data_IF_004682579764
#
_entry.id   IF_004682579764
#
_cell.length_a   1.000
_cell.length_b   1.000
_cell.length_c   1.000
_cell.angle_alpha   90.00
_cell.angle_beta   90.00
_cell.angle_gamma   90.00
#
_symmetry.space_group_name_H-M   'P 1'
#
loop_
_entity.id
_entity.type
_entity.pdbx_description
1 polymer ?
#
# COMPACT_ATOMS: atom_id res chain seq x y z
N UNK A 1 9.58 0.05 1.20
CA UNK A 1 10.79 0.88 0.83
C UNK A 1 11.98 0.76 0.94
N UNK A 2 13.12 0.88 0.94
CA UNK A 2 14.08 0.83 1.25
C UNK A 2 14.39 2.06 2.41
N UNK A 3 14.38 2.09 4.16
CA UNK A 3 15.19 2.85 4.59
C UNK A 3 16.21 4.10 4.04
N UNK A 4 16.77 4.01 3.13
CA UNK A 4 17.58 4.90 2.27
C UNK A 4 16.73 5.41 1.85
N UNK A 5 15.78 5.72 1.17
CA UNK A 5 14.83 6.35 0.23
C UNK A 5 14.41 7.79 1.46
N UNK A 6 14.07 7.28 2.69
CA UNK A 6 13.34 7.61 3.87
C UNK A 6 14.24 8.62 4.15
N UNK A 7 15.20 8.15 4.21
CA UNK A 7 16.79 9.16 4.88
C UNK A 7 16.59 10.38 4.00
N UNK A 8 17.05 10.04 2.47
CA UNK A 8 16.77 11.19 1.85
C UNK A 8 15.85 12.15 1.60
N UNK A 9 15.02 11.85 1.71
CA UNK A 9 13.99 12.95 2.13
C UNK A 9 13.78 13.77 3.52
N UNK A 10 14.31 12.94 4.27
CA UNK A 10 14.20 13.46 5.65
C UNK A 10 15.40 14.50 5.42
N UNK A 11 16.42 13.81 5.21
CA UNK A 11 17.40 15.53 5.18
C UNK A 11 16.84 16.66 3.98
N UNK A 12 16.55 16.27 3.12
CA UNK A 12 15.80 17.23 2.19
C UNK A 12 14.95 18.51 3.22
N UNK A 13 14.04 17.69 3.68
CA UNK A 13 13.18 18.22 4.69
C UNK A 13 13.92 19.55 5.56
N UNK A 14 14.80 18.77 6.85
CA UNK A 14 15.49 19.08 7.41
C UNK A 14 16.34 20.20 6.53
N UNK A 15 17.01 20.28 5.49
CA UNK A 15 17.79 21.54 5.06
C UNK A 15 16.75 22.98 4.67
N UNK A 16 15.44 22.44 4.16
CA UNK A 16 14.46 23.42 3.80
C UNK A 16 14.26 24.09 4.80
N UNK A 17 13.59 23.09 5.89
CA UNK A 17 13.09 23.60 7.03
C UNK A 17 13.76 24.07 8.62
N UNK A 18 14.96 23.79 8.54
CA UNK A 18 15.80 24.21 9.26
C UNK A 18 15.39 22.93 11.08
N UNK A 19 14.27 22.61 10.77
CA UNK A 19 13.84 21.40 11.72
C UNK A 19 14.96 20.32 11.48
N UNK A 20 14.76 19.45 12.98
CA UNK A 20 15.44 17.94 13.06
C UNK A 20 13.95 16.98 13.21
N UNK A 21 14.22 15.96 12.04
CA UNK A 21 13.39 15.27 12.42
C UNK A 21 13.74 13.94 13.04
N UNK A 22 12.98 13.39 13.25
CA UNK A 22 13.12 12.15 14.26
C UNK A 22 11.92 11.41 13.50
N UNK A 23 12.70 9.96 12.97
CA UNK A 23 11.47 8.97 12.07
C UNK A 23 11.10 8.22 13.35
N UNK A 24 9.55 7.87 12.83
CA UNK A 24 8.67 7.39 14.36
C UNK A 24 8.55 5.88 13.47
N UNK A 25 8.67 4.92 13.61
CA UNK A 25 8.05 3.58 13.53
C UNK A 25 7.09 3.20 13.58
N UNK A 26 5.98 3.02 13.15
CA UNK A 26 4.65 2.36 13.37
C UNK A 26 4.15 0.87 13.08
N UNK A 27 3.97 0.00 13.87
CA UNK A 27 3.26 -1.14 13.92
C UNK A 27 2.46 -1.48 13.10
N UNK A 28 1.39 -0.42 12.38
CA UNK A 28 0.47 -0.64 11.18
C UNK A 28 -0.41 0.59 10.52
N UNK A 29 -1.39 0.25 9.84
CA UNK A 29 -1.95 1.60 9.34
C UNK A 29 -2.53 2.85 10.21
N UNK A 30 -2.96 1.88 11.01
CA UNK A 30 -4.19 2.76 12.23
C UNK A 30 -2.94 3.41 13.43
N UNK A 31 -1.76 2.84 13.33
CA UNK A 31 -0.94 3.47 14.35
C UNK A 31 -0.30 4.74 14.13
N UNK A 32 0.23 4.81 12.39
CA UNK A 32 0.06 5.90 11.78
C UNK A 32 -0.64 7.34 11.99
N UNK A 33 -2.78 7.29 12.16
CA UNK A 33 -2.87 7.59 11.87
C UNK A 33 -3.20 8.37 13.38
N UNK A 34 -3.24 7.73 14.41
CA UNK A 34 -3.39 7.95 15.62
C UNK A 34 -2.06 8.82 16.29
N UNK A 35 -0.74 8.04 15.63
CA UNK A 35 0.50 8.55 15.55
C UNK A 35 0.27 10.60 15.41
N UNK A 36 -0.27 10.85 14.53
CA UNK A 36 -0.61 12.44 13.82
C UNK A 36 -1.45 12.66 14.53
N UNK A 37 -2.82 12.20 14.85
CA UNK A 37 -3.60 12.68 15.41
C UNK A 37 -3.28 13.05 16.90
N UNK A 38 -2.66 12.44 17.71
CA UNK A 38 -1.89 12.64 19.04
C UNK A 38 -1.38 13.60 19.05
N UNK A 39 -0.61 14.31 17.77
CA UNK A 39 0.69 15.06 17.55
C UNK A 39 1.88 14.46 18.05
N UNK A 40 2.22 13.01 17.85
CA UNK A 40 3.20 12.62 17.72
C UNK A 40 3.95 12.67 16.19
N UNK A 41 3.57 12.89 15.25
CA UNK A 41 4.28 12.90 14.03
C UNK A 41 3.22 13.68 13.37
N UNK A 42 4.16 14.77 12.95
CA UNK A 42 3.52 15.88 12.01
C UNK A 42 3.81 15.90 10.22
N UNK A 43 4.75 14.68 10.22
CA UNK A 43 4.42 14.05 8.67
C UNK A 43 4.64 12.50 8.62
N UNK A 44 3.56 12.15 7.53
CA UNK A 44 3.76 10.57 7.63
C UNK A 44 3.44 10.61 6.06
N UNK A 45 3.92 9.42 5.46
CA UNK A 45 3.78 8.32 4.40
C UNK A 45 2.11 8.18 4.15
N UNK A 46 1.16 8.16 3.78
CA UNK A 46 -0.23 7.10 3.97
C UNK A 46 -0.42 6.28 2.99
N UNK A 47 -0.92 4.76 3.12
CA UNK A 47 -1.73 4.66 1.72
C UNK A 47 -2.98 5.34 1.41
N UNK A 48 -3.72 5.66 -0.07
CA UNK A 48 -4.91 6.69 -0.03
C UNK A 48 -5.62 6.32 0.99
N UNK A 49 -6.03 4.92 0.81
CA UNK A 49 -7.44 4.19 1.92
C UNK A 49 -6.93 5.08 3.10
N UNK A 50 -6.15 4.94 3.74
CA UNK A 50 -5.72 5.50 5.46
C UNK A 50 -5.77 7.20 5.14
N UNK A 51 -5.29 7.32 4.35
CA UNK A 51 -5.25 9.04 3.91
C UNK A 51 -6.57 9.83 4.33
N UNK A 52 -7.55 9.04 4.03
CA UNK A 52 -8.82 9.88 3.90
C UNK A 52 -9.32 9.43 5.66
N UNK A 53 -8.98 8.60 6.27
CA UNK A 53 -9.44 8.49 7.49
C UNK A 53 -7.96 9.65 8.36
N UNK A 54 -7.05 9.82 7.78
CA UNK A 54 -5.55 10.81 8.58
C UNK A 54 -6.07 12.08 8.22
N UNK A 55 -6.92 12.46 6.83
CA UNK A 55 -7.33 13.79 6.91
C UNK A 55 -8.48 14.28 7.22
N UNK A 56 -9.61 13.23 7.97
CA UNK A 56 -10.88 13.28 9.02
C UNK A 56 -10.47 13.46 10.39
N UNK A 57 -9.47 12.73 10.42
CA UNK A 57 -9.66 12.57 11.98
C UNK A 57 -8.11 12.99 12.94
N UNK A 58 -7.54 13.52 11.40
CA UNK A 58 -5.77 13.63 11.95
C UNK A 58 -5.21 15.14 11.62
N UNK A 59 -6.79 15.44 10.86
CA UNK A 59 -5.94 17.09 9.76
C UNK A 59 -4.66 17.02 9.05
N UNK A 60 -4.71 15.85 8.41
CA UNK A 60 -3.74 15.44 7.46
C UNK A 60 -4.18 15.93 6.12
N UNK A 61 -2.98 16.68 5.60
CA UNK A 61 -3.23 17.47 4.46
C UNK A 61 -2.13 17.16 3.42
N UNK A 62 -2.30 16.06 2.30
CA UNK A 62 -1.62 15.66 1.17
C UNK A 62 -0.47 16.41 0.40
N UNK A 63 0.64 16.71 0.28
CA UNK A 63 1.69 18.06 -0.21
C UNK A 63 2.42 17.42 -1.61
N UNK A 64 3.34 15.99 -1.10
CA UNK A 64 3.45 15.09 -2.37
C UNK A 64 2.86 13.82 -2.46
N UNK A 65 3.76 13.13 -3.52
CA UNK A 65 3.24 11.76 -4.08
C UNK A 65 4.62 11.26 -4.50
N UNK A 66 5.17 9.92 -4.35
CA UNK A 66 6.32 9.39 -4.80
C UNK A 66 6.34 8.84 -5.60
N UNK A 67 7.12 9.11 -7.26
CA UNK A 67 7.48 8.65 -8.53
C UNK A 67 8.57 7.55 -8.26
N UNK A 68 8.55 6.47 -9.16
CA UNK A 68 9.84 5.58 -8.91
C UNK A 68 10.61 6.53 -10.50
N UNK A 69 11.92 6.26 -9.83
CA UNK A 69 12.85 6.72 -10.55
C UNK A 69 12.69 5.94 -12.03
N UNK A 70 12.59 6.77 -13.07
CA UNK A 70 12.17 6.30 -14.13
C UNK A 70 10.63 6.03 -15.05
N UNK A 71 9.96 6.21 -14.48
CA UNK A 71 8.58 6.16 -14.55
C UNK A 71 8.14 7.33 -14.69
N UNK A 72 7.32 7.44 -15.88
CA UNK A 72 6.34 8.87 -16.22
C UNK A 72 5.43 9.31 -15.33
N UNK A 73 4.60 8.04 -14.61
CA UNK A 73 3.46 8.78 -13.79
C UNK A 73 3.90 8.10 -12.39
N UNK A 74 3.11 8.48 -11.16
CA UNK A 74 3.31 7.77 -10.04
C UNK A 74 2.31 6.19 -9.64
N UNK A 75 1.33 6.34 -10.67
CA UNK A 75 -0.06 5.41 -10.36
C UNK A 75 0.78 4.03 -10.28
N UNK A 76 -0.03 2.89 -9.88
CA UNK A 76 0.05 1.70 -9.66
C UNK A 76 -0.91 0.83 -9.34
N UNK A 77 -0.90 -0.65 -9.22
CA UNK A 77 -2.04 -1.19 -9.50
C UNK A 77 -2.11 -2.69 -8.41
N UNK A 78 -2.88 -3.21 -8.48
CA UNK A 78 -3.32 -4.35 -7.96
C UNK A 78 -3.31 -5.46 -8.66
N UNK A 79 -2.63 -6.66 -8.23
CA UNK A 79 -2.59 -7.77 -8.71
C UNK A 79 -3.27 -8.86 -8.09
N UNK A 80 -3.94 -9.65 -8.67
CA UNK A 80 -4.58 -10.67 -8.29
C UNK A 80 -3.71 -11.95 -8.73
N UNK A 81 -2.74 -12.80 -8.06
CA UNK A 81 -2.14 -13.62 -8.14
C UNK A 81 -2.06 -14.93 -7.47
N UNK A 82 -1.27 -15.62 -8.41
CA UNK A 82 -1.85 -16.74 -8.21
C UNK A 82 -0.57 -18.08 -8.34
N UNK A 83 -0.30 -19.44 -7.73
CA UNK A 83 0.67 -20.24 -8.06
C UNK A 83 0.41 -20.21 -9.66
N UNK A 84 1.77 -20.34 -10.09
CA UNK A 84 1.88 -20.57 -12.01
C UNK A 84 1.32 -21.72 -12.47
N UNK A 85 0.87 -23.07 -11.96
CA UNK A 85 0.16 -24.57 -11.80
C UNK A 85 -0.80 -24.00 -11.68
N UNK A 86 -1.76 -23.40 -10.96
CA UNK A 86 -2.87 -22.91 -10.71
C UNK A 86 -4.11 -22.96 -11.69
N UNK A 87 -5.33 -23.45 -11.77
CA UNK A 87 -5.69 -23.47 -12.97
C UNK A 87 -7.13 -22.58 -13.30
N UNK A 88 -7.04 -21.22 -11.71
CA UNK A 88 -7.47 -20.03 -12.14
C UNK A 88 -6.95 -19.22 -12.90
N UNK A 89 -7.54 -18.47 -14.26
CA UNK A 89 -7.36 -17.79 -15.16
C UNK A 89 -8.17 -16.20 -15.06
N UNK A 90 -9.03 -16.40 -14.37
CA UNK A 90 -9.47 -15.01 -14.18
C UNK A 90 -10.21 -15.35 -12.94
N UNK A 91 -11.08 -13.58 -12.31
CA UNK A 91 -11.83 -13.71 -10.79
C UNK A 91 -13.17 -14.77 -11.28
N UNK A 92 -13.38 -15.00 -12.01
CA UNK A 92 -14.93 -15.96 -12.19
C UNK A 92 -14.12 -17.08 -11.86
N UNK A 93 -13.28 -17.58 -11.41
CA UNK A 93 -13.00 -18.70 -11.76
C UNK A 93 -12.38 -18.70 -10.05
N UNK A 94 -12.21 -17.99 -9.57
CA UNK A 94 -11.86 -18.29 -8.09
C UNK A 94 -13.06 -17.95 -7.19
N UNK A 95 -14.35 -18.73 -7.45
CA UNK A 95 -15.79 -19.07 -6.81
C UNK A 95 -15.22 -19.78 -6.10
N UNK A 96 -15.88 -20.25 -4.94
CA UNK A 96 -15.28 -21.54 -3.72
C UNK A 96 -13.78 -21.20 -2.88
N UNK A 97 -12.96 -20.11 -3.22
CA UNK A 97 -11.29 -20.48 -2.89
C UNK A 97 -11.54 -19.73 -2.31
N UNK A 98 -10.30 -19.63 -1.26
CA UNK A 98 -9.48 -18.73 -0.76
C UNK A 98 -8.86 -17.28 -1.07
N UNK A 99 -9.19 -16.43 -0.62
CA UNK A 99 -8.58 -15.65 -0.39
C UNK A 99 -8.22 -14.85 0.37
N UNK A 100 -6.70 -14.65 0.14
CA UNK A 100 -6.00 -13.81 1.50
C UNK A 100 -5.99 -12.12 0.78
N UNK A 101 -6.38 -11.51 1.61
CA UNK A 101 -5.51 -10.01 1.10
C UNK A 101 -4.78 -9.63 2.50
N UNK A 102 -4.00 -8.30 2.24
CA UNK A 102 -2.89 -7.96 2.86
C UNK A 102 -3.04 -7.29 4.52
N UNK A 103 -3.74 -6.32 4.40
CA UNK A 103 -3.56 -5.19 5.58
C UNK A 103 -5.62 -4.56 5.74
N UNK A 104 -6.04 -4.77 6.23
CA UNK A 104 -7.19 -4.07 6.33
C UNK A 104 -7.26 -2.49 6.23
N UNK A 105 -6.29 -2.09 6.60
CA UNK A 105 -5.95 -0.38 6.19
C UNK A 105 -5.15 -0.38 4.94
N UNK A 106 -5.12 -1.49 4.15
CA UNK A 106 -4.12 -1.17 3.14
C UNK A 106 -5.45 -1.20 1.81
N UNK A 107 -4.94 0.13 0.70
CA UNK A 107 -5.14 0.32 -0.46
C UNK A 107 -5.26 -0.86 -1.14
N UNK A 108 -4.44 -0.84 -1.62
CA UNK A 108 -4.06 -1.76 -2.85
C UNK A 108 -4.27 -3.61 -2.17
N UNK A 109 -3.83 -3.46 -1.15
CA UNK A 109 -4.21 -4.64 -0.29
C UNK A 109 -5.89 -5.29 0.33
N UNK A 110 -6.82 -4.18 0.24
CA UNK A 110 -7.96 -4.54 0.88
C UNK A 110 -8.81 -3.59 -0.08
N UNK A 111 -8.63 -2.22 -0.06
CA UNK A 111 -10.06 -1.81 -0.50
C UNK A 111 -10.45 -1.65 -2.32
N UNK A 112 -8.87 -1.99 -2.77
CA UNK A 112 -8.97 -1.89 -4.28
C UNK A 112 -9.51 -3.67 -4.67
N UNK A 113 -9.12 -4.57 -4.00
CA UNK A 113 -9.83 -5.67 -4.67
C UNK A 113 -11.19 -5.76 -4.17
N UNK A 114 -11.76 -5.29 -2.81
CA UNK A 114 -13.26 -5.33 -3.05
C UNK A 114 -13.89 -4.51 -4.40
N UNK A 115 -13.36 -3.45 -4.14
CA UNK A 115 -13.36 -2.33 -5.54
C UNK A 115 -13.79 -3.21 -6.71
N UNK A 116 -12.62 -3.96 -7.48
CA UNK A 116 -12.12 -4.57 -8.53
C UNK A 116 -13.02 -6.37 -8.40
N UNK A 117 -13.84 -6.32 -7.37
CA UNK A 117 -14.64 -7.83 -7.25
C UNK A 117 -15.74 -7.20 -7.67
N UNK A 118 -16.20 -6.42 -7.09
CA UNK A 118 -17.69 -5.53 -7.18
C UNK A 118 -17.75 -5.46 -8.66
N UNK A 119 -16.85 -4.94 -9.13
CA UNK A 119 -17.45 -4.46 -10.99
C UNK A 119 -17.35 -5.87 -11.59
N UNK A 120 -17.50 -7.21 -11.55
CA UNK A 120 -17.88 -7.91 -12.31
C UNK A 120 -18.93 -8.71 -11.08
N UNK A 121 -19.87 -7.66 -10.43
CA UNK A 121 -20.82 -8.29 -9.52
C UNK A 121 -20.63 -9.67 -8.48
N UNK A 122 -19.32 -9.62 -8.13
CA UNK A 122 -18.95 -10.32 -7.08
C UNK A 122 -18.27 -9.62 -5.81
N UNK A 123 -18.38 -10.28 -4.68
CA UNK A 123 -18.30 -10.18 -3.41
C UNK A 123 -17.52 -11.20 -2.47
N UNK A 124 -16.45 -10.21 -2.00
CA UNK A 124 -15.05 -11.37 -1.12
C UNK A 124 -16.53 -12.24 -0.60
N UNK A 125 -17.54 -11.69 0.53
CA UNK A 125 -18.65 -12.26 1.26
C UNK A 125 -19.35 -13.48 0.24
N UNK A 126 -19.44 -13.78 -0.60
CA UNK A 126 -20.27 -14.47 -1.65
C UNK A 126 -19.69 -15.48 -2.44
N UNK A 127 -18.49 -15.38 -2.97
CA UNK A 127 -17.68 -15.94 -4.14
C UNK A 127 -16.46 -16.80 -3.44
N UNK A 128 -15.91 -16.12 -1.98
CA UNK A 128 -14.94 -17.00 -1.81
C UNK A 128 -15.54 -17.87 -0.30
N UNK A 129 -14.89 -19.04 -0.09
CA UNK A 129 -15.18 -19.67 0.47
C UNK A 129 -14.52 -19.20 2.14
N UNK A 130 -13.16 -18.75 1.79
CA UNK A 130 -12.76 -17.65 3.11
C UNK A 130 -11.96 -16.92 2.58
N UNK A 131 -11.97 -15.82 3.20
CA UNK A 131 -11.26 -14.67 3.15
C UNK A 131 -10.39 -14.19 4.21
N UNK A 132 -9.16 -13.81 4.52
CA UNK A 132 -8.40 -13.44 5.61
C UNK A 132 -7.63 -12.78 5.16
N UNK A 133 -6.96 -11.58 6.21
CA UNK A 133 -5.64 -10.82 6.15
C UNK A 133 -4.61 -10.97 6.55
N UNK A 134 -3.77 -11.12 6.23
CA UNK A 134 -2.25 -12.23 6.03
C UNK A 134 -1.32 -10.97 6.81
N UNK A 135 -1.82 -10.00 6.72
CA UNK A 135 -0.82 -8.69 7.60
C UNK A 135 -0.02 -8.26 7.33
N UNK A 136 1.13 -8.69 6.83
CA UNK A 136 1.81 -7.89 6.23
C UNK A 136 2.70 -7.89 4.73
N UNK A 137 2.86 -7.26 3.33
CA UNK A 137 3.31 -7.63 2.61
C UNK A 137 4.73 -8.18 2.58
N UNK A 138 5.30 -8.73 3.41
CA UNK A 138 6.49 -9.47 3.47
C UNK A 138 7.07 -10.45 4.16
N UNK A 139 6.03 -10.74 4.73
CA UNK A 139 5.33 -12.54 5.41
C UNK A 139 5.26 -13.41 4.37
N UNK A 140 5.91 -13.99 3.30
CA UNK A 140 5.99 -15.26 2.95
C UNK A 140 4.85 -15.24 1.58
N UNK A 141 5.13 -14.20 0.69
CA UNK A 141 3.86 -14.66 -0.24
C UNK A 141 3.63 -15.91 -0.89
N UNK A 142 5.04 -16.37 -1.19
CA UNK A 142 4.83 -17.77 -1.62
C UNK A 142 4.66 -18.83 -0.52
N UNK A 143 4.83 -18.91 0.35
CA UNK A 143 4.20 -19.83 1.73
C UNK A 143 2.62 -19.62 1.91
N UNK A 144 2.19 -18.78 1.80
CA UNK A 144 0.98 -17.89 1.65
C UNK A 144 0.10 -18.29 0.79
N UNK A 145 0.59 -18.32 -0.52
CA UNK A 145 0.14 -18.52 -1.69
C UNK A 145 -0.46 -20.51 -1.92
N UNK A 146 0.79 -20.92 -1.40
CA UNK A 146 1.43 -22.15 -1.73
C UNK A 146 0.47 -23.29 -0.23
N UNK A 147 0.48 -22.54 0.63
CA UNK A 147 -0.42 -23.42 2.09
C UNK A 147 -1.58 -23.03 2.44
N UNK A 148 -1.99 -21.73 2.26
CA UNK A 148 -3.35 -21.11 3.33
C UNK A 148 -4.29 -20.68 1.99
N UNK A 149 -3.81 -20.33 0.88
CA UNK A 149 -4.57 -19.46 -0.13
C UNK A 149 -4.87 -20.34 -1.30
N UNK A 150 -5.82 -19.60 -2.20
CA UNK A 150 -5.89 -20.13 -3.43
C UNK A 150 -5.36 -18.61 -4.70
N UNK A 151 -5.73 -17.40 -3.76
CA UNK A 151 -5.40 -16.03 -4.42
C UNK A 151 -4.81 -15.40 -3.74
N UNK A 152 -4.13 -14.26 -4.39
CA UNK A 152 -3.28 -13.37 -3.15
C UNK A 152 -3.35 -12.02 -3.77
N UNK A 153 -3.02 -10.95 -2.89
CA UNK A 153 -3.41 -9.56 -3.55
C UNK A 153 -2.31 -8.68 -2.87
N UNK A 154 -1.43 -8.18 -3.81
CA UNK A 154 -0.60 -7.35 -4.07
C UNK A 154 -0.69 -6.31 -4.89
N UNK A 155 0.42 -5.17 -4.16
CA UNK A 155 0.75 -3.88 -5.25
C UNK A 155 1.53 -4.53 -6.30
N UNK A 156 1.54 -3.86 -7.72
CA UNK A 156 2.52 -3.86 -8.86
C UNK A 156 4.06 -3.35 -8.10
N UNK A 157 3.87 -2.09 -7.33
CA UNK A 157 5.61 -1.56 -6.96
C UNK A 157 5.84 -3.04 -5.50
N UNK A 158 4.81 -3.58 -5.03
CA UNK A 158 5.85 -4.54 -3.87
C UNK A 158 5.66 -5.92 -5.14
N UNK A 159 5.16 -6.54 -5.88
CA UNK A 159 5.38 -7.07 -6.72
C UNK A 159 6.97 -7.28 -7.34
N UNK A 160 7.08 -6.28 -7.98
CA UNK A 160 8.01 -5.41 -8.44
C UNK A 160 9.47 -6.01 -7.45
N UNK A 161 9.29 -5.19 -6.60
CA UNK A 161 10.12 -5.04 -5.38
C UNK A 161 10.72 -6.56 -4.82
N UNK A 162 9.85 -7.30 -4.98
CA UNK A 162 9.85 -9.24 -4.30
C UNK A 162 10.62 -9.49 -5.47
N UNK A 163 10.40 -9.55 -7.00
CA UNK A 163 10.97 -9.93 -8.08
C UNK A 163 12.36 -9.64 -8.09
N UNK A 164 12.63 -8.18 -7.24
CA UNK A 164 14.14 -7.51 -7.82
C UNK A 164 14.71 -8.37 -6.63
N UNK A 165 14.38 -8.40 -5.49
CA UNK A 165 14.82 -9.00 -4.29
C UNK A 165 14.80 -11.04 -4.03
N UNK A 166 14.31 -11.22 -5.16
CA UNK A 166 14.70 -12.60 -5.36
C UNK A 166 13.65 -13.55 -4.24
N UNK A 167 12.90 -12.60 -3.53
CA UNK A 167 11.90 -13.20 -3.19
C UNK A 167 10.83 -14.61 -3.75
N UNK A 168 10.14 -14.69 -4.91
CA UNK A 168 10.12 -15.11 -5.84
C UNK A 168 10.43 -14.72 -7.53
N UNK A 169 10.59 -15.69 -7.98
CA UNK A 169 10.54 -15.74 -9.92
C UNK A 169 8.96 -15.69 -10.50
N UNK A 170 9.37 -14.84 -11.75
CA UNK A 170 7.99 -14.52 -12.30
C UNK A 170 7.20 -15.54 -13.03
N UNK A 171 8.42 -17.22 -12.91
CA UNK A 171 7.91 -17.83 -13.69
C UNK A 171 6.94 -18.51 -12.32
N UNK A 172 6.91 -18.39 -10.91
CA UNK A 172 6.34 -18.93 -9.51
C UNK A 172 4.75 -18.90 -9.85
N UNK A 173 4.45 -17.35 -10.39
CA UNK A 173 3.06 -16.70 -9.91
C UNK A 173 3.05 -16.42 -11.37
N UNK A 174 0.90 -16.22 -11.37
CA UNK A 174 0.29 -16.01 -12.63
C UNK A 174 -0.25 -15.06 -11.89
N UNK A 175 -0.27 -13.98 -12.62
CA UNK A 175 -1.06 -12.82 -12.71
C UNK A 175 -2.53 -13.00 -12.91
N UNK A 176 -4.06 -13.03 -12.52
CA UNK A 176 -5.10 -13.51 -13.01
C UNK A 176 -6.08 -12.21 -13.31
N UNK A 177 -5.86 -11.71 -12.71
CA UNK A 177 -6.49 -9.98 -12.77
C UNK A 177 -5.86 -8.76 -12.09
N UNK A 178 -5.75 -7.89 -13.19
CA UNK A 178 -4.82 -5.97 -13.23
C UNK A 178 -6.05 -5.12 -12.37
N UNK A 179 -5.89 -4.91 -11.46
CA UNK A 179 -6.69 -3.81 -11.05
C UNK A 179 -6.51 -2.20 -12.28
N UNK A 180 -8.07 -1.43 -12.31
CA UNK A 180 -7.72 -0.17 -12.56
C UNK A 180 -6.86 0.68 -11.95
N UNK A 181 -6.11 1.42 -12.12
CA UNK A 181 -4.91 2.47 -12.01
C UNK A 181 -5.08 2.76 -10.68
N UNK A 182 -4.07 2.84 -9.76
CA UNK A 182 -4.72 3.30 -8.34
C UNK A 182 -3.64 4.49 -7.97
N UNK A 183 -3.74 5.80 -7.64
CA UNK A 183 -3.38 7.05 -7.19
C UNK A 183 -2.12 6.12 -6.22
N UNK A 184 -1.14 7.45 -6.26
CA UNK A 184 0.30 7.14 -5.58
C UNK A 184 -0.09 7.26 -3.96
N UNK A 185 0.17 6.55 -3.26
CA UNK A 185 0.66 6.95 -1.80
C UNK A 185 0.89 8.49 -1.41
N UNK A 186 0.06 9.14 -0.69
CA UNK A 186 0.48 10.70 -0.50
C UNK A 186 1.67 10.56 0.60
N UNK A 187 2.06 11.74 0.81
CA UNK A 187 3.20 12.65 2.07
C UNK A 187 2.37 13.24 2.43
N UNK A 188 1.61 13.39 3.74
CA UNK A 188 1.18 14.48 3.91
C UNK A 188 1.68 15.11 5.46
N UNK A 189 1.82 16.49 5.42
CA UNK A 189 1.68 17.02 7.06
C UNK A 189 0.36 17.25 7.66
N UNK A 190 0.41 17.37 9.17
CA UNK A 190 -0.17 17.52 9.83
C UNK A 190 -0.75 19.61 10.14
N UNK A 191 -1.85 19.76 9.68
CA UNK A 191 -2.50 21.28 9.69
C UNK A 191 -1.80 22.06 10.73
N UNK A 192 -1.58 21.41 12.21
CA UNK A 192 -1.42 22.13 12.95
C UNK A 192 0.30 22.39 13.00
N UNK A 193 1.01 21.74 11.99
CA UNK A 193 1.87 23.08 11.54
C UNK A 193 2.05 24.29 11.50
N UNK A 194 2.64 25.22 11.45
CA UNK A 194 3.09 26.62 11.46
C UNK A 194 2.65 26.44 9.84
N UNK A 195 2.20 27.51 9.42
CA UNK A 195 1.72 27.78 8.00
C UNK A 195 3.36 28.06 7.19
N UNK A 196 4.07 29.01 7.90
CA UNK A 196 5.24 29.43 7.13
C UNK A 196 6.28 27.71 7.33
N UNK A 197 6.41 26.64 8.03
CA UNK A 197 6.53 25.36 7.99
C UNK A 197 5.82 24.38 6.83
N UNK A 198 4.48 24.26 6.96
CA UNK A 198 4.14 23.82 5.52
C UNK A 198 4.56 24.38 4.34
N UNK A 199 4.69 25.57 3.96
CA UNK A 199 4.97 26.62 2.74
C UNK A 199 6.56 25.94 2.26
N UNK A 200 7.59 26.14 3.50
CA UNK A 200 8.99 25.49 3.67
C UNK A 200 8.88 24.02 2.39
N UNK A 201 8.14 23.05 3.05
CA UNK A 201 7.64 21.55 3.19
C UNK A 201 6.85 21.76 1.32
N UNK A 202 6.05 22.24 1.30
CA UNK A 202 5.54 22.26 -0.41
C UNK A 202 6.67 22.23 -1.05
N UNK A 203 7.89 24.07 -0.93
CA UNK A 203 8.61 24.02 -1.93
C UNK A 203 9.71 23.17 -2.26
N UNK A 204 9.87 22.14 -1.36
CA UNK A 204 10.99 21.06 -0.94
C UNK A 204 10.44 20.20 -2.51
#
# INVERSE_FOLDING_TARGET
GDDQDYISLIRIIEKLTGYNIEPIKVTDYNAAVESMRAGRAMIAWYGGKTYIVAAEMADAEAFAAGVRKGDTNANYFTYFVVPKDSKLNNLSDAKGKILALNNIGSTSGDLIPQVELLKFNLSTKKIFKNVYYAGSHDVGLLSEINTHADVYTLSSRNFDARLADGTFKREDIKIIHTSSSVPPPPLAYSKRLPEEVRDKIKAA
#
